data_IF_583270155907
#
_entry.id   IF_583270155907
#
_cell.length_a   1.000
_cell.length_b   1.000
_cell.length_c   1.000
_cell.angle_alpha   90.00
_cell.angle_beta   90.00
_cell.angle_gamma   90.00
#
_symmetry.space_group_name_H-M   'P 1'
#
loop_
_entity.id
_entity.type
_entity.pdbx_description
1 polymer ?
#
# COMPACT_ATOMS: atom_id res chain seq x y z
N UNK A 1 -1.41 -7.41 27.42
CA UNK A 1 -2.02 -7.38 26.13
C UNK A 1 -3.36 -7.65 25.71
N UNK A 2 -3.35 -5.85 26.05
CA UNK A 2 -4.97 -5.63 26.01
C UNK A 2 -5.28 -6.17 24.49
N UNK A 3 -6.56 -6.69 24.13
CA UNK A 3 -7.54 -7.39 22.99
C UNK A 3 -7.40 -6.43 22.16
N UNK A 4 -6.98 -6.61 20.82
CA UNK A 4 -7.00 -5.66 19.56
C UNK A 4 -8.41 -4.91 19.38
N UNK A 5 -9.26 -5.63 19.78
CA UNK A 5 -10.95 -5.43 20.04
C UNK A 5 -10.93 -4.30 21.00
N UNK A 6 -10.28 -4.13 22.27
CA UNK A 6 -10.84 -3.45 23.14
C UNK A 6 -9.30 -2.16 23.00
N UNK A 7 -8.18 -2.18 22.22
CA UNK A 7 -7.77 -0.88 21.05
C UNK A 7 -8.51 -0.45 20.54
N UNK A 8 -9.21 -1.12 19.19
CA UNK A 8 -10.16 -0.39 18.69
C UNK A 8 -11.15 0.37 19.01
N UNK A 9 -12.14 -0.22 19.92
CA UNK A 9 -13.31 0.21 20.84
C UNK A 9 -13.15 1.23 21.08
N UNK A 10 -11.70 1.22 22.28
CA UNK A 10 -11.03 2.47 22.65
C UNK A 10 -10.69 3.62 22.16
N UNK A 11 -10.32 3.98 20.75
CA UNK A 11 -10.06 4.74 20.06
C UNK A 11 -11.48 5.45 19.10
N UNK A 12 -12.57 4.51 19.48
CA UNK A 12 -13.36 5.15 18.26
C UNK A 12 -13.59 4.88 17.17
N UNK A 13 -12.56 3.55 16.54
CA UNK A 13 -12.04 3.17 15.48
C UNK A 13 -13.00 2.27 14.59
N UNK A 14 -13.58 2.87 13.65
CA UNK A 14 -14.67 1.80 12.90
C UNK A 14 -13.59 0.69 11.98
N UNK A 15 -13.08 1.30 11.72
CA UNK A 15 -12.16 0.60 10.94
C UNK A 15 -10.52 0.97 10.51
N UNK A 16 -9.49 -0.33 10.86
CA UNK A 16 -8.03 -0.57 10.50
C UNK A 16 -8.01 -0.69 9.79
N UNK A 17 -7.27 -0.05 8.27
CA UNK A 17 -6.75 -0.69 7.12
C UNK A 17 -5.31 -0.92 7.23
N UNK A 18 -4.68 -1.91 7.23
CA UNK A 18 -3.69 -1.81 7.19
C UNK A 18 -3.51 -2.69 5.72
N UNK A 19 -2.78 -1.89 4.95
CA UNK A 19 -2.35 -2.25 3.52
C UNK A 19 -0.87 -2.62 3.17
N UNK A 20 -0.50 -4.04 2.97
CA UNK A 20 1.01 -4.02 2.44
C UNK A 20 0.92 -4.99 0.89
N UNK A 21 1.09 -3.80 0.21
CA UNK A 21 1.57 -4.35 -0.95
C UNK A 21 2.80 -5.15 -1.16
N UNK A 22 2.88 -6.36 -1.42
CA UNK A 22 3.88 -7.05 -1.70
C UNK A 22 3.86 -8.86 -2.24
N UNK A 23 4.83 -8.95 -3.01
CA UNK A 23 4.82 -10.22 -3.72
C UNK A 23 4.04 -11.15 -3.32
N UNK A 24 3.94 -11.32 -1.86
CA UNK A 24 3.86 -12.65 -0.99
C UNK A 24 2.59 -12.83 -0.74
N UNK A 25 2.01 -11.65 -0.43
CA UNK A 25 0.88 -11.49 0.09
C UNK A 25 -0.63 -11.57 -1.00
N UNK A 26 -1.18 -12.63 -1.22
CA UNK A 26 -2.66 -12.86 -1.64
C UNK A 26 -3.54 -11.70 -0.94
N UNK A 27 -3.19 -10.24 -1.98
CA UNK A 27 -4.68 -9.21 -1.48
C UNK A 27 -5.99 -9.65 -1.07
N UNK A 28 -5.92 -10.14 0.26
CA UNK A 28 -7.41 -10.64 0.73
C UNK A 28 -7.52 -9.11 1.85
N UNK A 29 -8.59 -8.26 1.16
CA UNK A 29 -9.43 -7.18 1.77
C UNK A 29 -10.70 -8.15 2.89
N UNK A 30 -10.14 -8.07 4.34
CA UNK A 30 -10.98 -8.42 4.69
C UNK A 30 -11.45 -6.73 5.31
N UNK A 31 -12.56 -7.04 5.05
CA UNK A 31 -13.49 -5.70 5.68
C UNK A 31 -14.30 -6.40 6.96
N UNK A 32 -13.87 -6.28 8.18
CA UNK A 32 -14.26 -5.97 9.38
C UNK A 32 -15.08 -5.32 9.72
N UNK A 33 -16.18 -4.57 8.87
CA UNK A 33 -17.05 -3.59 9.54
C UNK A 33 -17.85 -3.72 10.79
N UNK A 34 -18.03 -2.75 11.35
CA UNK A 34 -18.84 -2.63 12.71
C UNK A 34 -19.23 -1.01 12.71
N UNK A 35 -20.01 -0.78 13.12
CA UNK A 35 -20.67 0.85 13.59
C UNK A 35 -19.43 1.79 13.79
N UNK A 36 -19.52 3.14 13.47
CA UNK A 36 -19.55 4.40 13.58
C UNK A 36 -18.28 5.09 12.80
N UNK A 37 -18.62 6.57 12.41
CA UNK A 37 -18.12 7.32 11.69
C UNK A 37 -15.96 7.57 11.40
N UNK A 38 -15.25 7.41 11.88
CA UNK A 38 -13.57 7.14 11.78
C UNK A 38 -13.12 5.98 10.75
N UNK A 39 -12.10 6.08 9.48
CA UNK A 39 -11.49 4.96 8.95
C UNK A 39 -10.33 5.26 9.11
N UNK A 40 -9.33 4.79 9.26
CA UNK A 40 -8.17 4.41 9.55
C UNK A 40 -7.38 3.74 8.16
N UNK A 41 -6.33 4.12 7.18
CA UNK A 41 -5.68 3.24 6.19
C UNK A 41 -4.53 3.78 6.20
N UNK A 42 -3.88 2.59 6.33
CA UNK A 42 -2.22 2.85 6.25
C UNK A 42 -1.64 1.97 5.32
N UNK A 43 -0.61 2.63 4.53
CA UNK A 43 0.01 2.02 3.29
C UNK A 43 1.23 1.62 3.31
N UNK A 44 1.54 0.10 3.99
CA UNK A 44 3.27 0.06 3.97
C UNK A 44 3.78 -0.62 2.60
N UNK A 45 4.94 -0.27 2.32
CA UNK A 45 5.41 -1.33 1.40
C UNK A 45 4.84 -1.09 -0.02
N UNK A 46 4.22 0.33 -0.33
CA UNK A 46 4.18 1.38 -1.49
C UNK A 46 4.88 0.85 -2.46
N UNK A 47 6.10 -0.26 -2.65
CA UNK A 47 6.82 -0.15 -3.93
C UNK A 47 6.69 -0.81 -4.87
N UNK A 48 6.93 -0.46 -6.08
CA UNK A 48 6.45 -1.29 -7.71
C UNK A 48 6.98 -2.20 -7.84
N UNK A 49 6.62 -3.71 -8.11
CA UNK A 49 6.71 -4.93 -8.36
C UNK A 49 7.72 -4.44 -9.71
N UNK A 50 6.86 -4.28 -10.40
CA UNK A 50 7.51 -3.69 -12.43
C UNK A 50 8.63 -3.26 -11.90
N UNK A 51 8.99 -2.56 -11.25
CA UNK A 51 10.82 -1.61 -11.40
C UNK A 51 11.10 -2.72 -10.45
N UNK A 52 11.32 -3.48 -9.87
CA UNK A 52 12.24 -4.29 -8.84
C UNK A 52 12.48 -5.23 -9.99
N UNK A 53 11.14 -5.42 -10.66
CA UNK A 53 11.15 -7.18 -11.46
C UNK A 53 12.59 -6.27 -13.27
N UNK A 54 11.94 -5.33 -13.34
CA UNK A 54 13.04 -4.48 -14.27
C UNK A 54 14.07 -4.71 -14.56
N UNK A 55 14.69 -4.68 -13.25
CA UNK A 55 15.94 -5.00 -12.56
C UNK A 55 16.81 -6.38 -12.90
N UNK A 56 16.16 -7.41 -13.12
CA UNK A 56 16.11 -8.84 -13.11
C UNK A 56 16.38 -9.11 -14.71
N UNK A 57 17.25 -9.90 -14.92
CA UNK A 57 17.94 -10.25 -16.20
C UNK A 57 16.85 -11.20 -16.90
N UNK A 58 16.26 -11.90 -16.72
CA UNK A 58 15.09 -12.76 -16.90
C UNK A 58 13.84 -11.80 -17.30
N UNK A 59 13.42 -10.88 -16.49
CA UNK A 59 11.99 -10.23 -16.75
C UNK A 59 11.83 -9.93 -18.38
N UNK A 60 12.79 -9.33 -18.66
CA UNK A 60 12.66 -9.08 -20.15
C UNK A 60 12.05 -10.08 -21.46
N UNK A 61 12.52 -11.14 -21.15
CA UNK A 61 11.91 -12.45 -22.10
C UNK A 61 11.14 -12.86 -21.41
N UNK A 62 10.71 -13.47 -20.41
CA UNK A 62 9.48 -13.75 -19.67
C UNK A 62 8.10 -12.38 -19.69
N UNK A 63 8.57 -11.53 -20.05
CA UNK A 63 7.18 -10.63 -19.90
C UNK A 63 6.72 -11.12 -21.35
N UNK A 64 7.68 -11.01 -22.68
CA UNK A 64 7.18 -11.10 -24.22
C UNK A 64 6.56 -12.69 -23.93
N UNK A 65 7.09 -13.52 -22.97
CA UNK A 65 6.49 -14.87 -23.03
C UNK A 65 4.89 -14.86 -22.73
N UNK A 66 4.86 -14.24 -21.40
CA UNK A 66 3.49 -14.06 -20.98
C UNK A 66 2.58 -13.38 -21.19
N UNK A 67 3.03 -12.28 -22.57
CA UNK A 67 2.57 -11.43 -23.82
C UNK A 67 1.99 -12.53 -24.12
N UNK A 68 2.30 -12.94 -25.47
CA UNK A 68 2.10 -14.51 -26.27
C UNK A 68 1.43 -15.33 -25.49
N UNK A 69 1.33 -15.83 -24.50
CA UNK A 69 0.63 -16.79 -23.61
C UNK A 69 -1.28 -16.02 -23.67
N UNK A 70 -0.78 -14.77 -23.06
CA UNK A 70 -1.88 -14.21 -23.20
C UNK A 70 -3.00 -14.05 -24.73
N UNK A 71 -1.96 -13.34 -25.56
CA UNK A 71 -2.60 -13.29 -26.98
C UNK A 71 -3.10 -14.50 -27.66
N UNK A 72 -2.47 -15.56 -26.95
CA UNK A 72 -2.82 -17.20 -27.38
C UNK A 72 -4.05 -17.48 -26.92
N UNK A 73 -4.52 -16.72 -25.85
CA UNK A 73 -5.77 -17.04 -25.46
C UNK A 73 -5.31 -17.99 -24.00
N UNK A 74 -4.22 -18.23 -23.58
CA UNK A 74 -3.40 -19.57 -22.35
C UNK A 74 -2.92 -18.02 -21.30
N UNK A 75 -3.44 -17.16 -21.15
CA UNK A 75 -3.23 -16.07 -19.90
C UNK A 75 -3.21 -16.90 -18.20
N UNK A 76 -4.34 -17.85 -18.33
CA UNK A 76 -4.32 -18.17 -17.15
C UNK A 76 -3.05 -19.91 -17.20
N UNK A 77 -2.43 -20.06 -18.44
CA UNK A 77 -1.64 -21.06 -18.49
C UNK A 77 0.10 -20.70 -17.28
N UNK A 78 0.60 -21.59 -16.69
CA UNK A 78 1.30 -21.20 -15.81
C UNK A 78 2.89 -21.04 -16.34
N UNK A 79 3.58 -19.98 -16.20
CA UNK A 79 5.00 -19.71 -16.67
C UNK A 79 5.95 -20.24 -16.50
N UNK A 80 6.84 -20.56 -17.25
CA UNK A 80 8.15 -20.89 -16.55
C UNK A 80 8.76 -21.29 -15.31
N UNK A 81 9.24 -22.10 -14.23
CA UNK A 81 9.78 -21.68 -13.01
C UNK A 81 10.69 -20.60 -12.58
N UNK A 82 11.54 -20.08 -13.67
CA UNK A 82 12.07 -18.75 -14.41
C UNK A 82 11.38 -17.45 -13.99
N UNK A 83 10.27 -17.45 -14.16
CA UNK A 83 9.19 -16.90 -13.79
C UNK A 83 9.27 -15.79 -12.22
N UNK A 84 9.22 -17.60 -11.22
CA UNK A 84 8.83 -16.97 -10.33
C UNK A 84 8.98 -18.62 -9.49
N UNK A 85 10.44 -18.64 -9.20
CA UNK A 85 11.47 -19.79 -8.26
C UNK A 85 10.35 -19.96 -7.18
N UNK A 86 9.84 -19.32 -6.29
CA UNK A 86 9.49 -19.21 -4.70
C UNK A 86 7.93 -20.08 -5.46
N UNK A 87 6.76 -19.44 -5.92
CA UNK A 87 5.79 -19.93 -6.16
C UNK A 87 5.48 -20.10 -7.78
N UNK A 88 4.14 -20.88 -7.70
CA UNK A 88 4.01 -20.60 -9.43
C UNK A 88 3.24 -19.44 -9.70
N UNK A 89 3.73 -19.16 -11.15
CA UNK A 89 2.79 -18.10 -11.71
C UNK A 89 1.93 -18.06 -12.83
N UNK A 90 0.70 -17.22 -13.09
CA UNK A 90 -0.20 -17.34 -14.25
C UNK A 90 0.86 -16.68 -15.07
N UNK A 91 0.68 -16.39 -16.72
CA UNK A 91 1.04 -15.90 -17.44
C UNK A 91 0.22 -13.97 -17.18
N UNK A 92 -0.93 -14.50 -17.05
CA UNK A 92 -2.00 -12.87 -16.77
C UNK A 92 -0.69 -12.32 -15.34
N UNK A 93 -0.98 -12.76 -14.54
CA UNK A 93 -0.53 -12.75 -13.30
C UNK A 93 1.03 -11.51 -13.57
N UNK A 94 1.66 -12.98 -14.33
CA UNK A 94 3.28 -12.09 -14.14
C UNK A 94 2.79 -11.06 -15.36
N UNK A 95 2.27 -10.91 -16.60
CA UNK A 95 2.31 -9.76 -17.39
C UNK A 95 1.98 -8.20 -16.59
N UNK A 96 0.76 -8.83 -15.57
CA UNK A 96 0.22 -7.73 -14.93
C UNK A 96 1.44 -6.73 -13.59
N UNK A 97 2.47 -8.22 -12.98
CA UNK A 97 3.42 -7.65 -12.23
C UNK A 97 4.18 -6.23 -13.03
N UNK A 98 4.40 -6.89 -14.44
CA UNK A 98 5.69 -6.46 -14.73
C UNK A 98 6.00 -5.26 -16.02
N UNK A 99 4.48 -5.61 -16.59
CA UNK A 99 4.29 -4.23 -18.21
C UNK A 99 3.75 -3.08 -17.18
N UNK A 100 4.20 -2.42 -17.92
CA UNK A 100 4.20 -0.68 -18.01
C UNK A 100 2.66 -0.81 -17.79
N UNK A 101 1.68 -0.10 -17.31
CA UNK A 101 0.51 0.08 -16.70
C UNK A 101 -0.26 -1.21 -16.86
N UNK A 102 -0.03 -2.39 -16.05
CA UNK A 102 -0.44 -3.69 -15.88
C UNK A 102 -1.08 -3.25 -14.53
N UNK A 103 -2.10 -4.22 -14.53
CA UNK A 103 -3.12 -4.36 -13.12
C UNK A 103 -2.06 -4.02 -11.84
N UNK A 104 -1.40 -4.09 -12.06
CA UNK A 104 -0.87 -4.20 -10.44
C UNK A 104 0.16 -3.11 -10.19
N UNK A 105 0.61 -2.67 -11.68
CA UNK A 105 1.26 -1.42 -11.57
C UNK A 105 0.81 -0.18 -11.05
N UNK A 106 0.91 -0.12 -10.00
CA UNK A 106 0.50 1.15 -8.69
C UNK A 106 1.35 1.94 -8.40
N UNK A 107 2.34 1.64 -8.11
CA UNK A 107 3.26 2.62 -7.37
C UNK A 107 4.44 2.73 -8.30
N UNK A 108 4.68 2.75 -9.48
CA UNK A 108 5.77 3.12 -10.14
C UNK A 108 6.46 4.51 -10.36
N UNK A 109 7.33 4.95 -10.08
CA UNK A 109 8.39 5.82 -9.93
C UNK A 109 8.40 6.64 -11.34
N UNK A 110 8.10 5.88 -12.44
CA UNK A 110 8.19 6.58 -13.47
C UNK A 110 6.52 6.53 -14.79
N UNK A 111 5.57 6.28 -13.65
CA UNK A 111 4.00 6.43 -13.90
C UNK A 111 3.95 8.16 -13.65
N UNK A 112 2.93 8.47 -14.38
CA UNK A 112 2.61 9.89 -14.23
C UNK A 112 1.91 10.41 -13.11
N UNK A 113 1.75 11.75 -12.66
CA UNK A 113 0.92 11.71 -11.37
C UNK A 113 -0.75 11.92 -12.31
N UNK A 114 -1.15 11.79 -13.07
CA UNK A 114 -1.80 11.71 -13.72
C UNK A 114 -2.70 9.84 -13.56
N UNK A 115 -2.04 9.25 -14.05
CA UNK A 115 -1.74 7.34 -14.16
C UNK A 115 -1.91 7.11 -12.27
N UNK A 116 -1.01 7.71 -11.46
CA UNK A 116 -0.89 7.96 -10.52
C UNK A 116 -2.72 8.09 -9.87
N UNK A 117 -3.33 9.26 -10.15
CA UNK A 117 -4.34 9.41 -9.61
C UNK A 117 -5.63 8.71 -9.92
N UNK A 118 -5.48 8.19 -11.62
CA UNK A 118 -6.68 7.20 -11.64
C UNK A 118 -6.62 6.19 -11.20
N UNK A 119 -5.26 5.67 -10.78
CA UNK A 119 -4.97 4.31 -9.75
C UNK A 119 -5.36 4.75 -8.45
N UNK A 120 -4.85 5.55 -7.89
CA UNK A 120 -4.87 6.13 -6.14
C UNK A 120 -5.80 6.39 -5.76
N UNK A 121 -6.09 7.31 -6.95
CA UNK A 121 -7.40 8.88 -6.51
C UNK A 121 -8.55 8.39 -5.84
N UNK A 122 -9.39 7.16 -6.21
CA UNK A 122 -10.27 6.75 -5.19
C UNK A 122 -9.97 6.19 -3.85
N UNK A 123 -9.07 6.75 -3.43
CA UNK A 123 -8.57 6.51 -1.82
C UNK A 123 -8.61 7.91 -1.42
N UNK A 124 -8.75 9.20 -2.40
CA UNK A 124 -8.66 10.14 -2.17
C UNK A 124 -9.90 10.73 -2.13
N UNK A 125 -11.01 10.41 -2.62
CA UNK A 125 -12.75 10.80 -2.64
C UNK A 125 -13.07 9.95 -1.19
N UNK A 126 -12.52 9.78 -0.10
CA UNK A 126 -13.28 9.43 1.49
C UNK A 126 -12.69 10.60 2.24
N UNK A 127 -13.43 11.23 3.05
CA UNK A 127 -12.99 12.96 3.20
C UNK A 127 -12.05 12.92 4.20
N UNK A 128 -11.20 13.25 3.87
CA UNK A 128 -9.79 14.16 4.60
C UNK A 128 -10.13 15.39 4.79
N UNK A 129 -11.10 16.06 4.87
CA UNK A 129 -11.72 17.42 5.15
C UNK A 129 -11.93 17.93 6.17
N UNK A 130 -10.86 18.53 6.92
CA UNK A 130 -11.09 18.76 8.00
C UNK A 130 -12.13 19.85 7.80
N UNK A 131 -13.35 19.95 8.41
CA UNK A 131 -13.77 20.68 9.16
C UNK A 131 -15.24 20.52 9.92
N UNK A 132 -15.72 20.48 11.23
CA UNK A 132 -16.44 20.26 11.93
C UNK A 132 -17.85 21.77 11.22
N UNK A 133 -19.08 21.56 11.70
CA UNK A 133 -20.02 20.99 11.91
C UNK A 133 -21.01 20.50 11.35
N UNK A 134 -21.66 19.42 11.38
CA UNK A 134 -23.48 18.94 11.32
C UNK A 134 -23.24 17.51 10.25
N UNK A 135 -23.59 16.13 11.01
CA UNK A 135 -23.97 15.52 10.76
C UNK A 135 -23.56 14.44 9.55
N UNK A 136 -22.64 13.38 9.64
CA UNK A 136 -22.12 12.21 9.26
C UNK A 136 -21.73 11.99 8.14
N UNK A 137 -20.55 12.71 7.56
CA UNK A 137 -19.57 12.30 7.17
C UNK A 137 -18.10 11.60 7.67
N UNK A 138 -18.10 10.61 6.69
CA UNK A 138 -17.85 9.12 7.57
C UNK A 138 -15.96 10.18 7.00
N UNK A 139 -15.31 10.26 8.33
CA UNK A 139 -13.98 10.84 8.37
C UNK A 139 -12.87 9.88 7.68
N UNK A 140 -12.06 9.60 7.12
CA UNK A 140 -11.13 9.00 6.33
C UNK A 140 -9.82 9.34 6.48
N UNK A 141 -8.95 8.85 6.55
CA UNK A 141 -7.46 9.28 7.10
C UNK A 141 -6.98 8.17 6.36
N UNK A 142 -5.48 8.39 5.65
CA UNK A 142 -4.47 7.95 4.92
C UNK A 142 -3.26 7.95 5.19
N UNK A 143 -2.41 7.22 5.64
CA UNK A 143 -1.34 7.41 6.08
C UNK A 143 -0.05 6.41 5.02
N UNK A 144 1.00 7.41 4.18
CA UNK A 144 1.85 6.23 3.81
C UNK A 144 3.05 6.13 4.45
N UNK A 145 3.48 5.05 4.97
CA UNK A 145 4.84 4.43 5.88
C UNK A 145 5.84 3.99 5.20
N UNK A 146 6.70 4.48 4.42
CA UNK A 146 7.70 4.28 3.85
C UNK A 146 9.06 3.78 4.09
N UNK A 147 9.85 2.45 3.70
CA UNK A 147 10.65 1.73 3.84
C UNK A 147 11.64 2.66 3.33
N UNK A 148 12.53 3.45 3.49
CA UNK A 148 13.86 4.21 3.22
C UNK A 148 14.69 3.32 2.72
N UNK A 149 15.03 2.05 3.53
CA UNK A 149 15.96 1.17 3.11
C UNK A 149 15.42 0.01 2.62
N UNK A 150 14.42 0.01 1.95
CA UNK A 150 13.30 -1.28 1.03
C UNK A 150 14.31 -1.63 0.25
N UNK A 151 14.97 -3.02 0.42
CA UNK A 151 15.78 -3.83 -0.84
C UNK A 151 15.11 -4.25 -2.32
N UNK A 152 13.29 -4.01 -2.26
CA UNK A 152 12.72 -3.87 -3.31
C UNK A 152 13.12 -3.06 -4.39
N UNK A 153 13.21 -1.58 -3.69
CA UNK A 153 12.97 -0.25 -4.18
C UNK A 153 14.58 0.07 -5.14
N UNK A 154 14.54 0.06 -6.50
CA UNK A 154 15.86 0.45 -7.04
C UNK A 154 15.94 1.05 -6.68
N UNK A 155 17.99 1.24 -6.90
CA UNK A 155 18.49 2.73 -6.38
C UNK A 155 18.56 3.95 -7.43
N UNK A 156 17.82 3.56 -8.31
CA UNK A 156 17.31 4.75 -9.43
C UNK A 156 16.39 5.48 -8.81
N UNK A 157 15.44 5.22 -8.09
CA UNK A 157 14.22 5.45 -7.96
C UNK A 157 14.34 6.90 -6.98
N UNK A 158 14.27 8.20 -7.04
CA UNK A 158 14.19 8.95 -5.77
C UNK A 158 12.93 8.77 -4.78
N UNK A 159 13.60 8.01 -3.74
CA UNK A 159 12.27 7.60 -3.03
C UNK A 159 11.72 8.88 -2.47
N UNK A 160 12.34 9.67 -2.07
CA UNK A 160 11.38 10.69 -1.77
C UNK A 160 10.58 11.64 -2.61
N UNK A 161 10.85 11.85 -3.49
CA UNK A 161 9.94 11.92 -4.95
C UNK A 161 8.50 11.42 -4.85
N UNK A 162 9.16 10.22 -5.05
CA UNK A 162 7.85 8.67 -5.34
C UNK A 162 7.12 9.36 -4.00
N UNK A 163 7.40 9.31 -2.48
CA UNK A 163 6.43 9.27 -1.54
C UNK A 163 5.72 10.63 -1.49
N UNK A 164 5.99 11.34 -1.96
CA UNK A 164 5.92 12.82 -1.80
C UNK A 164 4.87 12.91 -3.18
N UNK A 165 4.97 12.22 -4.38
CA UNK A 165 3.60 12.03 -5.44
C UNK A 165 2.56 10.95 -5.09
N UNK A 166 2.71 9.91 -4.18
CA UNK A 166 2.03 9.14 -3.73
C UNK A 166 1.15 9.50 -3.28
N UNK A 167 1.41 10.38 -1.69
CA UNK A 167 1.08 11.34 -1.07
C UNK A 167 -0.20 11.84 -1.77
N UNK A 168 0.22 13.37 -2.59
CA UNK A 168 -1.06 13.56 -3.66
C UNK A 168 -1.71 13.46 -4.29
N UNK A 169 -1.15 12.04 -5.08
CA UNK A 169 -2.46 11.25 -5.60
C UNK A 169 -3.52 10.34 -4.48
N UNK A 170 -3.19 10.33 -3.68
CA UNK A 170 -3.68 9.64 -2.36
C UNK A 170 -4.85 11.01 -1.60
N UNK A 171 -4.87 12.31 -2.22
CA UNK A 171 -5.78 12.60 -1.42
C UNK A 171 -4.95 13.76 -0.53
N UNK A 172 -3.42 13.94 -0.50
CA UNK A 172 -2.75 14.63 0.40
C UNK A 172 -2.24 14.04 1.90
N UNK A 173 -2.32 12.38 1.53
CA UNK A 173 -2.11 11.34 2.69
C UNK A 173 -0.91 11.91 3.20
N UNK A 174 -1.16 11.60 4.76
CA UNK A 174 0.39 11.91 5.95
C UNK A 174 1.63 10.62 5.66
N UNK A 175 2.69 11.35 5.24
CA UNK A 175 4.03 10.70 4.84
C UNK A 175 4.42 10.06 6.38
N UNK A 176 5.49 8.99 6.75
CA UNK A 176 6.11 8.49 7.33
C UNK A 176 7.36 8.13 6.88
N UNK A 177 8.34 8.43 6.92
CA UNK A 177 9.95 8.22 6.57
C UNK A 177 10.47 7.57 7.06
N UNK A 178 11.08 5.99 7.40
CA UNK A 178 11.36 5.80 8.37
C UNK A 178 13.00 5.35 7.71
N UNK A 179 13.99 5.80 7.64
CA UNK A 179 15.12 5.87 7.35
C UNK A 179 15.71 4.95 6.95
N UNK A 180 15.85 3.60 8.06
CA UNK A 180 16.77 2.39 7.92
C UNK A 180 15.63 1.09 7.77
N UNK A 181 14.20 1.28 7.91
CA UNK A 181 13.49 0.33 8.02
C UNK A 181 13.89 -0.59 6.01
N UNK A 182 13.67 -2.05 6.42
CA UNK A 182 13.76 -2.96 5.22
C UNK A 182 12.26 -3.03 5.14
N UNK A 183 11.83 -3.89 3.75
CA UNK A 183 10.33 -3.96 3.17
C UNK A 183 9.35 -4.12 4.16
N UNK A 184 9.88 -5.05 5.21
CA UNK A 184 8.81 -5.84 5.90
C UNK A 184 8.45 -5.20 6.94
N UNK A 185 9.34 -3.57 7.24
CA UNK A 185 9.44 -2.69 8.79
C UNK A 185 10.11 -3.54 9.50
N UNK A 186 9.97 -5.00 9.82
CA UNK A 186 10.81 -5.91 10.69
C UNK A 186 11.80 -5.92 11.38
N UNK A 187 12.86 -4.94 11.02
CA UNK A 187 13.63 -4.21 11.93
C UNK A 187 13.74 -2.90 12.62
N UNK A 188 12.02 -2.35 12.19
CA UNK A 188 11.83 -1.08 12.72
C UNK A 188 10.16 -1.20 13.16
N UNK A 189 9.88 -2.33 13.81
CA UNK A 189 8.33 -2.35 13.74
C UNK A 189 8.11 -1.27 15.23
N UNK A 190 8.74 -1.02 16.18
CA UNK A 190 8.80 -0.36 17.01
C UNK A 190 8.26 1.36 16.56
N UNK A 191 9.11 1.67 15.49
CA UNK A 191 8.74 2.93 14.59
C UNK A 191 7.51 3.55 14.06
N UNK A 192 7.56 2.50 13.50
CA UNK A 192 6.12 1.72 12.35
C UNK A 192 4.75 1.98 13.44
N UNK A 193 4.86 1.02 14.52
CA UNK A 193 3.84 1.02 15.61
C UNK A 193 3.87 2.43 16.11
N UNK A 194 4.86 3.41 16.52
CA UNK A 194 4.69 4.76 16.83
C UNK A 194 3.86 5.70 15.94
N UNK A 195 4.72 5.72 15.07
CA UNK A 195 3.66 6.21 13.86
C UNK A 195 2.41 6.17 13.55
N UNK A 196 2.26 4.61 13.35
CA UNK A 196 0.23 4.68 13.70
C UNK A 196 -0.30 5.02 14.61
N UNK A 197 -0.44 4.81 15.81
CA UNK A 197 -0.53 5.05 17.11
C UNK A 197 -0.45 6.52 17.09
N UNK A 198 0.69 7.28 17.25
CA UNK A 198 0.03 8.97 16.90
C UNK A 198 -0.71 9.32 16.04
N UNK A 199 -0.73 8.69 14.99
CA UNK A 199 -1.64 9.26 13.58
C UNK A 199 -2.76 9.01 14.25
N UNK A 200 -3.15 7.99 14.33
CA UNK A 200 -4.64 7.26 15.08
C UNK A 200 -5.15 8.36 16.02
N UNK A 201 -3.86 8.89 17.46
CA UNK A 201 -4.35 9.66 18.25
C UNK A 201 -4.57 11.30 18.16
N UNK A 202 -3.80 11.33 17.04
CA UNK A 202 -3.96 13.02 16.28
C UNK A 202 -5.01 13.06 15.24
N UNK A 203 -5.76 12.14 14.56
CA UNK A 203 -6.66 12.38 14.14
C UNK A 203 -8.13 11.40 14.22
N UNK A 204 -8.05 10.83 15.15
CA UNK A 204 -9.35 10.76 16.44
C UNK A 204 -9.17 11.80 17.15
N UNK A 205 -11.02 11.60 17.92
CA UNK A 205 -11.47 12.06 18.81
C UNK A 205 -10.62 12.57 19.59
N UNK A 206 -10.11 13.89 20.33
CA UNK A 206 -9.54 14.18 21.27
C UNK A 206 -10.10 14.07 22.64
N UNK A 207 -10.80 13.68 22.68
CA UNK A 207 -11.26 13.39 24.04
C UNK A 207 -11.43 12.12 25.31
N UNK A 208 -10.43 11.43 24.60
CA UNK A 208 -9.93 10.02 25.21
C UNK A 208 -9.39 9.67 26.08
N UNK A 209 -9.58 8.89 27.50
CA UNK A 209 -8.77 8.73 28.28
C UNK A 209 -7.89 7.72 27.80
N UNK A 210 -6.58 7.63 27.71
CA UNK A 210 -5.23 6.63 27.49
C UNK A 210 -5.21 6.20 28.59
N UNK A 211 -5.56 4.49 28.34
CA UNK A 211 -5.35 3.10 29.17
C UNK A 211 -4.19 2.96 29.79
N UNK A 212 -3.06 3.92 28.94
CA UNK A 212 -1.43 3.36 28.59
C UNK A 212 -0.86 4.68 29.34
N UNK A 213 -1.78 5.40 30.52
CA UNK A 213 -0.92 6.61 31.49
C UNK A 213 -0.53 5.70 32.63
#
# INVERSE_FOLDING_TARGET
MTDANEFLSTFGISTLKLLSVGQKDLLKFEIISCFDLVNFTFLMASVSDREYRATLPETADLIDLAAKMIGEGSGLGLMPRDANPDAPVTAYRYHSLCAYLGDDDMFSSDLTDDQLRIRLGHMSSIPCQSYSNTNEANMYFVQVIFSMADEYVPAYVDKKALVERLCRALGGAEKVEIEYANHSLSNRVGEAVHAIVGFIRREGMSDFDDPWK
#
